data_IF_851491691710
#
_entry.id   IF_851491691710
#
_cell.length_a   1.000
_cell.length_b   1.000
_cell.length_c   1.000
_cell.angle_alpha   90.00
_cell.angle_beta   90.00
_cell.angle_gamma   90.00
#
_symmetry.space_group_name_H-M   'P 1'
#
loop_
_entity.id
_entity.type
_entity.pdbx_description
1 polymer ?
#
# COMPACT_ATOMS: atom_id res chain seq x y z
N UNK A 1 -45.05 16.66 29.59
CA UNK A 1 -46.55 16.28 28.26
C UNK A 1 -46.81 17.55 27.50
N UNK A 2 -45.61 18.24 26.57
CA UNK A 2 -45.99 19.12 25.94
C UNK A 2 -44.90 19.16 25.19
N UNK A 3 -44.71 18.96 24.01
CA UNK A 3 -43.72 18.78 23.05
C UNK A 3 -43.83 17.42 21.85
N UNK A 4 -44.76 16.76 21.66
CA UNK A 4 -44.89 15.71 20.42
C UNK A 4 -45.88 16.29 19.33
N UNK A 5 -46.73 17.16 19.68
CA UNK A 5 -47.39 17.35 18.54
C UNK A 5 -47.40 18.70 17.28
N UNK A 6 -45.95 18.61 17.10
CA UNK A 6 -45.74 19.53 16.00
C UNK A 6 -44.74 19.62 14.84
N UNK A 7 -44.73 18.16 14.55
CA UNK A 7 -43.97 16.88 13.43
C UNK A 7 -44.92 16.57 12.48
N UNK A 8 -46.64 17.08 12.86
CA UNK A 8 -47.44 15.68 11.81
C UNK A 8 -48.40 16.92 11.18
N UNK A 9 -47.77 17.80 10.56
CA UNK A 9 -48.22 18.84 9.57
C UNK A 9 -47.58 19.66 8.38
N UNK A 10 -46.90 18.94 7.64
CA UNK A 10 -46.81 19.26 6.32
C UNK A 10 -46.19 17.95 5.37
N UNK A 11 -47.25 17.77 4.98
CA UNK A 11 -47.28 16.47 3.87
C UNK A 11 -48.33 16.27 3.46
N UNK A 12 -48.49 17.49 2.51
CA UNK A 12 -49.90 17.38 1.54
C UNK A 12 -49.65 18.57 0.79
N UNK A 13 -49.28 18.93 -0.25
CA UNK A 13 -49.44 19.95 -1.62
C UNK A 13 -48.64 19.73 -2.60
N UNK A 14 -48.08 19.00 -3.81
CA UNK A 14 -48.06 19.65 -5.00
C UNK A 14 -48.03 17.98 -5.69
N UNK A 15 -49.40 18.06 -6.55
CA UNK A 15 -49.39 17.29 -7.46
C UNK A 15 -50.49 17.99 -8.65
N UNK A 16 -49.59 17.85 -9.69
CA UNK A 16 -50.76 18.32 -10.93
C UNK A 16 -50.22 19.74 -11.69
N UNK A 17 -49.10 19.11 -12.75
CA UNK A 17 -50.26 19.60 -14.41
C UNK A 17 -49.23 19.20 -15.32
N UNK A 18 -50.17 18.29 -15.99
CA UNK A 18 -49.50 17.63 -17.19
C UNK A 18 -50.13 18.77 -18.41
N UNK A 19 -48.92 18.19 -19.51
CA UNK A 19 -49.59 18.15 -21.00
C UNK A 19 -49.43 19.16 -21.88
N UNK A 20 -48.84 18.32 -23.03
CA UNK A 20 -49.32 18.58 -24.27
C UNK A 20 -48.92 19.67 -25.67
N UNK A 21 -47.80 19.81 -26.41
CA UNK A 21 -47.99 20.40 -27.43
C UNK A 21 -47.01 19.77 -28.18
N UNK A 22 -48.16 18.93 -29.12
CA UNK A 22 -47.55 18.33 -30.38
C UNK A 22 -47.22 19.34 -31.70
N UNK A 23 -46.45 18.63 -32.76
CA UNK A 23 -46.48 18.99 -34.07
C UNK A 23 -46.28 20.09 -34.69
N UNK A 24 -45.30 20.53 -35.19
CA UNK A 24 -45.86 20.86 -37.06
C UNK A 24 -44.34 20.37 -38.13
N UNK A 25 -44.53 19.77 -38.75
CA UNK A 25 -43.46 19.78 -39.85
C UNK A 25 -44.22 20.50 -41.15
N UNK A 26 -42.96 21.12 -41.58
CA UNK A 26 -42.98 21.47 -43.17
C UNK A 26 -41.88 21.72 -43.19
N UNK A 27 -41.46 20.92 -44.77
CA UNK A 27 -39.95 20.91 -45.23
C UNK A 27 -39.64 22.12 -46.23
N UNK A 28 -38.47 21.97 -46.76
CA UNK A 28 -37.90 22.71 -47.33
C UNK A 28 -36.81 22.42 -47.69
N UNK A 29 -36.64 21.89 -48.79
CA UNK A 29 -34.81 21.53 -49.81
C UNK A 29 -34.34 23.06 -49.88
N UNK A 30 -32.97 22.39 -49.76
CA UNK A 30 -31.98 23.52 -50.31
C UNK A 30 -30.70 23.12 -50.31
N UNK A 31 -29.65 23.07 -51.31
CA UNK A 31 -28.45 22.37 -51.74
C UNK A 31 -27.47 22.76 -51.00
N UNK A 32 -26.56 21.58 -51.07
CA UNK A 32 -25.19 21.65 -50.86
C UNK A 32 -24.22 23.05 -50.91
N UNK A 33 -23.59 23.49 -50.03
CA UNK A 33 -22.15 23.57 -49.98
C UNK A 33 -21.12 22.96 -48.82
N UNK A 34 -20.49 22.51 -49.42
CA UNK A 34 -19.31 21.45 -48.65
C UNK A 34 -18.70 22.69 -47.70
N UNK A 35 -18.46 22.61 -46.12
CA UNK A 35 -17.39 22.44 -45.49
C UNK A 35 -17.16 21.42 -44.31
N UNK A 36 -15.69 20.84 -44.25
CA UNK A 36 -16.13 20.23 -43.62
C UNK A 36 -15.00 20.70 -42.28
N UNK A 37 -16.06 20.89 -41.32
CA UNK A 37 -16.37 20.72 -40.05
C UNK A 37 -15.84 19.81 -39.53
N UNK A 38 -14.56 19.72 -38.66
CA UNK A 38 -14.44 18.06 -37.79
C UNK A 38 -15.20 18.52 -37.25
N UNK A 39 -16.11 17.50 -36.84
CA UNK A 39 -17.41 16.82 -36.15
C UNK A 39 -16.59 16.41 -34.81
N UNK A 40 -16.58 17.16 -33.88
CA UNK A 40 -15.96 16.52 -32.64
C UNK A 40 -16.98 15.68 -32.22
N UNK A 41 -16.75 14.90 -31.53
CA UNK A 41 -17.59 14.00 -31.20
C UNK A 41 -18.37 14.06 -29.95
N UNK A 42 -20.08 14.11 -30.15
CA UNK A 42 -20.76 14.43 -28.47
C UNK A 42 -20.80 13.39 -28.33
N UNK A 43 -20.10 12.37 -27.87
CA UNK A 43 -20.21 11.61 -27.12
C UNK A 43 -20.19 11.94 -25.27
N UNK A 44 -20.78 11.34 -24.84
CA UNK A 44 -21.53 11.44 -23.18
C UNK A 44 -19.63 10.80 -22.45
N UNK A 45 -19.30 11.76 -21.76
CA UNK A 45 -18.05 11.49 -20.99
C UNK A 45 -18.07 9.96 -20.29
N UNK A 46 -17.33 9.27 -20.77
CA UNK A 46 -17.09 7.90 -19.89
C UNK A 46 -16.37 7.78 -18.50
N UNK A 47 -17.21 7.98 -17.22
CA UNK A 47 -16.41 7.96 -16.01
C UNK A 47 -15.92 6.42 -15.66
N UNK A 48 -14.73 6.24 -15.30
CA UNK A 48 -14.82 4.97 -14.75
C UNK A 48 -14.35 5.08 -13.30
N UNK A 49 -15.40 4.82 -12.35
CA UNK A 49 -15.41 4.45 -10.82
C UNK A 49 -14.48 3.98 -10.26
N UNK A 50 -13.23 4.29 -9.33
CA UNK A 50 -12.27 3.52 -8.79
C UNK A 50 -12.44 3.42 -7.47
N UNK A 51 -13.02 2.42 -6.67
CA UNK A 51 -12.94 2.42 -5.17
C UNK A 51 -11.64 2.15 -4.37
N UNK A 52 -11.53 2.84 -3.01
CA UNK A 52 -10.14 2.74 -2.01
C UNK A 52 -10.96 2.86 -0.63
N UNK A 53 -9.94 2.54 -0.21
CA UNK A 53 -10.15 3.04 1.82
C UNK A 53 -8.74 3.72 1.81
N UNK A 54 -7.63 4.26 0.82
CA UNK A 54 -6.14 5.09 1.59
C UNK A 54 -6.63 6.29 1.79
N UNK A 55 -6.15 7.61 1.30
CA UNK A 55 -5.90 8.69 2.35
C UNK A 55 -6.94 9.43 0.79
N UNK A 56 -7.41 9.96 1.20
CA UNK A 56 -8.21 11.18 0.35
C UNK A 56 -7.65 12.13 -0.97
N UNK A 57 -6.49 12.94 -0.02
CA UNK A 57 -5.14 13.52 -0.50
C UNK A 57 -4.44 12.39 -2.07
N UNK A 58 -4.21 11.54 -1.13
CA UNK A 58 -3.22 10.90 -2.56
C UNK A 58 -4.55 10.57 -3.20
N UNK A 59 -5.45 10.32 -3.51
CA UNK A 59 -6.60 10.16 -4.61
C UNK A 59 -6.75 11.18 -5.71
N UNK A 60 -6.95 12.58 -4.87
CA UNK A 60 -7.31 13.58 -5.02
C UNK A 60 -5.68 14.22 -6.30
N UNK A 61 -4.63 13.58 -5.96
CA UNK A 61 -3.52 13.69 -6.70
C UNK A 61 -3.64 12.96 -8.18
N UNK A 62 -3.92 11.37 -7.81
CA UNK A 62 -4.03 10.87 -8.93
C UNK A 62 -5.19 11.02 -9.96
N UNK A 63 -6.21 11.35 -9.38
CA UNK A 63 -7.64 11.80 -10.01
C UNK A 63 -7.19 13.05 -10.88
N UNK A 64 -6.68 13.82 -10.31
CA UNK A 64 -6.33 15.34 -10.97
C UNK A 64 -5.75 15.15 -11.84
N UNK A 65 -4.45 14.07 -12.11
CA UNK A 65 -3.48 14.48 -12.76
C UNK A 65 -3.99 13.31 -13.90
N UNK A 66 -4.44 12.20 -13.61
CA UNK A 66 -5.21 11.36 -14.85
C UNK A 66 -6.24 11.59 -15.56
N UNK A 67 -7.03 12.85 -15.25
CA UNK A 67 -8.18 13.56 -15.54
C UNK A 67 -8.07 14.59 -16.68
N UNK A 68 -6.53 15.41 -16.53
CA UNK A 68 -5.89 16.06 -17.10
C UNK A 68 -5.09 15.41 -18.44
N UNK A 69 -4.42 14.50 -17.95
CA UNK A 69 -3.77 13.63 -18.83
C UNK A 69 -5.11 12.98 -20.46
N UNK A 70 -5.69 12.89 -19.84
CA UNK A 70 -6.61 12.33 -21.06
C UNK A 70 -7.75 13.14 -21.29
N UNK A 71 -7.76 14.34 -20.89
CA UNK A 71 -9.28 15.36 -21.35
C UNK A 71 -9.70 15.58 -22.34
N UNK A 72 -8.81 14.91 -23.70
CA UNK A 72 -9.24 14.63 -24.80
C UNK A 72 -9.44 13.84 -25.49
N UNK A 73 -9.61 12.23 -24.31
CA UNK A 73 -10.21 11.40 -24.83
C UNK A 73 -11.88 11.06 -24.03
N UNK A 74 -12.67 12.13 -23.69
CA UNK A 74 -13.66 11.58 -23.38
C UNK A 74 -13.77 10.64 -22.15
N UNK A 75 -13.07 10.79 -21.83
CA UNK A 75 -13.30 9.51 -19.91
C UNK A 75 -12.07 10.18 -19.26
N UNK A 76 -13.39 10.11 -17.89
CA UNK A 76 -12.13 10.66 -16.61
C UNK A 76 -12.62 9.27 -16.09
N UNK A 77 -11.79 9.31 -14.73
CA UNK A 77 -12.04 8.41 -13.46
C UNK A 77 -12.56 9.03 -12.45
N UNK A 78 -13.15 8.35 -11.51
CA UNK A 78 -13.72 9.33 -10.25
C UNK A 78 -13.39 8.06 -8.94
N UNK A 79 -12.59 8.71 -8.13
CA UNK A 79 -12.61 7.75 -6.83
C UNK A 79 -13.39 8.01 -5.52
N UNK A 80 -13.77 6.70 -5.44
CA UNK A 80 -14.59 6.56 -3.98
C UNK A 80 -14.55 5.52 -3.07
N UNK A 81 -14.63 6.45 -1.68
CA UNK A 81 -14.15 5.28 -0.45
C UNK A 81 -14.83 4.81 -0.11
N UNK A 82 -14.29 2.94 0.49
CA UNK A 82 -15.44 2.42 1.15
C UNK A 82 -14.55 1.89 2.18
N UNK A 83 -15.16 2.04 3.33
CA UNK A 83 -14.53 1.56 4.42
C UNK A 83 -14.54 -0.20 4.86
N UNK A 84 -13.45 -0.78 4.81
CA UNK A 84 -13.96 -2.37 4.83
C UNK A 84 -13.76 -2.73 3.36
N UNK A 85 -12.73 -1.85 2.25
CA UNK A 85 -12.24 -1.86 1.14
C UNK A 85 -12.95 -4.18 0.35
N UNK A 86 -12.18 -4.31 1.24
CA UNK A 86 -12.20 -6.18 1.03
C UNK A 86 -13.31 -6.68 0.92
N UNK A 87 -13.89 -6.58 1.87
CA UNK A 87 -15.56 -6.95 1.70
C UNK A 87 -16.58 -6.45 1.02
N UNK A 88 -16.50 -5.14 0.95
CA UNK A 88 -17.10 -4.70 0.09
C UNK A 88 -16.95 -5.19 -1.46
N UNK A 89 -15.53 -5.77 -1.99
CA UNK A 89 -15.54 -6.39 -3.40
C UNK A 89 -15.68 -7.53 -3.21
N UNK A 90 -15.61 -8.19 -2.00
CA UNK A 90 -16.28 -9.79 -1.85
C UNK A 90 -17.93 -9.53 -2.08
N UNK A 91 -18.33 -8.62 -1.98
CA UNK A 91 -19.97 -8.51 -1.89
C UNK A 91 -20.36 -8.03 -3.10
N UNK A 92 -20.01 -6.84 -3.47
CA UNK A 92 -20.00 -6.33 -5.17
C UNK A 92 -18.71 -6.38 -6.19
N UNK A 93 -18.06 -7.35 -6.31
CA UNK A 93 -17.07 -7.58 -7.07
C UNK A 93 -17.94 -8.21 -8.59
N UNK A 94 -18.74 -8.71 -8.83
CA UNK A 94 -19.25 -9.57 -9.28
C UNK A 94 -20.69 -8.90 -9.86
N UNK A 95 -20.85 -7.30 -9.46
CA UNK A 95 -22.48 -6.68 -9.50
C UNK A 95 -22.02 -5.46 -10.21
N UNK A 96 -22.25 -6.04 -11.67
CA UNK A 96 -22.16 -4.49 -12.36
C UNK A 96 -22.90 -3.26 -12.34
N UNK A 97 -23.91 -3.00 -11.01
CA UNK A 97 -24.80 -2.01 -11.41
C UNK A 97 -24.38 -1.41 -9.92
N UNK A 98 -23.73 -2.43 -8.93
CA UNK A 98 -23.82 -1.10 -7.67
C UNK A 98 -21.89 -1.62 -7.22
N UNK A 99 -21.35 -2.51 -8.31
CA UNK A 99 -19.71 -2.33 -8.03
C UNK A 99 -18.71 -1.68 -8.72
N UNK A 100 -17.59 -1.16 -8.52
CA UNK A 100 -16.48 -0.14 -9.05
C UNK A 100 -16.26 -0.84 -10.76
N UNK A 101 -15.80 -0.15 -11.40
CA UNK A 101 -15.14 -0.47 -12.71
C UNK A 101 -13.59 -1.41 -12.25
N UNK A 102 -13.45 0.01 -11.62
CA UNK A 102 -11.73 -0.71 -10.90
C UNK A 102 -11.51 -0.02 -9.56
N UNK A 103 -10.37 -0.89 -8.77
CA UNK A 103 -10.02 -0.20 -7.09
C UNK A 103 -8.77 -0.01 -7.03
N UNK A 104 -8.74 0.55 -5.80
CA UNK A 104 -6.77 0.48 -5.65
C UNK A 104 -6.75 0.37 -4.31
N UNK A 105 -5.55 -0.68 -4.06
CA UNK A 105 -5.57 -1.20 -2.73
C UNK A 105 -4.28 -1.69 -2.92
N UNK A 106 -3.68 -2.15 -1.55
CA UNK A 106 -2.69 -3.26 -1.03
C UNK A 106 -2.48 -4.41 -1.98
N UNK A 107 -1.66 -4.60 -2.50
CA UNK A 107 -1.49 -6.02 -3.21
C UNK A 107 -1.53 -7.23 -2.22
N UNK A 108 -1.47 -7.62 -1.06
CA UNK A 108 -1.60 -8.36 -0.02
C UNK A 108 -3.00 -8.99 -0.26
N UNK A 109 -4.11 -8.17 -0.51
CA UNK A 109 -5.34 -8.73 -0.81
C UNK A 109 -5.50 -9.20 -2.45
N UNK A 110 -4.87 -10.03 -2.93
CA UNK A 110 -4.62 -9.77 -4.35
C UNK A 110 -4.76 -10.79 -4.80
N UNK A 111 -4.08 -12.39 -4.06
CA UNK A 111 -4.28 -13.96 -4.00
C UNK A 111 -5.71 -13.78 -4.31
N UNK A 112 -6.45 -13.55 -2.78
CA UNK A 112 -7.88 -14.18 -2.66
C UNK A 112 -8.69 -13.19 -3.35
N UNK A 113 -8.40 -11.99 -4.22
CA UNK A 113 -9.79 -11.80 -5.07
C UNK A 113 -9.73 -12.30 -6.34
N UNK A 114 -8.08 -12.29 -6.51
CA UNK A 114 -8.18 -13.30 -7.96
C UNK A 114 -8.79 -14.53 -7.67
N UNK A 115 -8.94 -15.92 -6.74
CA UNK A 115 -9.25 -17.02 -6.46
C UNK A 115 -10.81 -16.66 -6.33
N UNK A 116 -10.96 -15.78 -5.98
CA UNK A 116 -12.74 -15.49 -6.42
C UNK A 116 -13.05 -15.02 -7.88
N UNK A 117 -12.46 -14.98 -8.87
CA UNK A 117 -12.63 -14.66 -10.06
C UNK A 117 -13.19 -13.26 -10.70
N UNK A 118 -12.90 -12.31 -9.52
CA UNK A 118 -13.29 -11.09 -10.11
C UNK A 118 -12.96 -10.10 -10.92
N UNK A 119 -10.89 -10.37 -11.00
CA UNK A 119 -10.42 -9.86 -11.42
C UNK A 119 -10.24 -9.71 -12.85
N UNK A 120 -9.95 -8.81 -13.58
CA UNK A 120 -9.41 -9.51 -15.06
C UNK A 120 -8.08 -8.70 -15.25
N UNK A 121 -7.49 -9.41 -16.23
CA UNK A 121 -5.82 -9.40 -16.37
C UNK A 121 -5.53 -8.04 -16.63
N UNK A 122 -4.45 -6.87 -16.40
CA UNK A 122 -4.12 -5.78 -16.41
C UNK A 122 -3.71 -6.19 -17.83
N UNK A 123 -2.66 -7.41 -18.83
CA UNK A 123 -2.31 -7.40 -19.86
C UNK A 123 -3.31 -7.79 -20.54
N UNK A 124 -4.54 -7.62 -20.46
CA UNK A 124 -5.62 -7.87 -21.62
C UNK A 124 -6.01 -6.38 -21.93
N UNK A 125 -5.29 -5.33 -21.36
CA UNK A 125 -5.40 -3.87 -21.96
C UNK A 125 -4.27 -2.73 -21.97
N UNK A 126 -3.16 -3.60 -21.72
CA UNK A 126 -2.02 -2.70 -21.69
C UNK A 126 -0.73 -3.90 -21.95
N UNK A 127 0.13 -3.41 -22.87
CA UNK A 127 0.77 -3.98 -23.08
C UNK A 127 2.77 -4.11 -22.07
N UNK A 128 3.60 -5.14 -21.97
CA UNK A 128 4.45 -5.13 -21.30
C UNK A 128 5.74 -3.59 -21.16
N UNK A 129 5.27 -3.19 -22.53
CA UNK A 129 5.95 -1.71 -23.43
C UNK A 129 5.72 -0.71 -22.34
N UNK A 130 3.97 -0.71 -22.26
CA UNK A 130 3.04 -0.02 -21.21
C UNK A 130 3.93 0.56 -20.02
N UNK A 131 4.42 -0.84 -19.40
CA UNK A 131 4.84 -1.37 -17.66
C UNK A 131 6.57 -0.63 -18.01
N UNK A 132 7.14 -0.68 -19.19
CA UNK A 132 8.78 -1.05 -18.92
C UNK A 132 9.24 0.45 -17.82
N UNK A 133 8.66 1.29 -17.61
CA UNK A 133 9.23 1.86 -16.72
C UNK A 133 8.83 1.75 -15.38
N UNK A 134 8.22 0.43 -15.13
CA UNK A 134 7.58 0.00 -13.44
C UNK A 134 8.86 -0.64 -12.77
N UNK A 135 8.91 -0.27 -12.09
CA UNK A 135 9.94 -1.16 -11.10
C UNK A 135 9.69 -2.86 -10.69
N UNK A 136 10.26 -3.79 -10.95
CA UNK A 136 10.03 -5.02 -11.32
C UNK A 136 9.47 -5.33 -10.16
N UNK A 137 9.99 -5.34 -9.05
CA UNK A 137 9.38 -5.99 -7.73
C UNK A 137 7.83 -5.16 -7.49
N UNK A 138 7.80 -4.11 -7.61
CA UNK A 138 6.09 -3.49 -8.22
C UNK A 138 5.11 -4.43 -8.83
N UNK A 139 5.82 -5.10 -10.11
CA UNK A 139 4.90 -5.49 -11.10
C UNK A 139 4.80 -6.76 -10.41
N UNK A 140 5.73 -7.49 -9.52
CA UNK A 140 5.88 -8.66 -9.34
C UNK A 140 4.75 -8.75 -8.15
N UNK A 141 4.66 -8.12 -7.39
CA UNK A 141 3.64 -7.86 -6.23
C UNK A 141 2.15 -7.42 -6.65
N UNK A 142 1.80 -7.22 -7.97
CA UNK A 142 0.61 -7.42 -8.77
C UNK A 142 0.59 -8.31 -9.56
N UNK A 143 1.52 -9.45 -9.18
CA UNK A 143 0.80 -10.90 -10.59
C UNK A 143 0.98 -11.82 -9.03
N UNK A 144 0.01 -12.76 -9.63
CA UNK A 144 -0.63 -13.91 -8.67
C UNK A 144 -0.80 -14.86 -9.80
N UNK A 145 -0.45 -16.30 -9.28
CA UNK A 145 -0.01 -17.40 -10.59
C UNK A 145 0.47 -17.11 -11.86
N UNK A 146 1.31 -16.31 -11.82
CA UNK A 146 2.35 -15.83 -13.27
C UNK A 146 0.77 -14.64 -14.13
N UNK A 147 0.09 -14.43 -13.70
CA UNK A 147 -0.99 -13.51 -13.84
C UNK A 147 -1.30 -11.98 -13.33
N UNK A 148 -0.83 -11.22 -13.88
CA UNK A 148 -0.81 -9.85 -12.99
C UNK A 148 -2.11 -9.17 -13.08
N UNK A 149 -2.88 -9.02 -12.12
CA UNK A 149 -3.71 -8.18 -12.00
C UNK A 149 -4.09 -6.87 -11.48
N UNK A 150 -2.81 -6.82 -10.89
CA UNK A 150 -2.84 -5.01 -10.27
C UNK A 150 -2.06 -4.37 -10.92
N UNK A 151 -1.79 -3.19 -11.86
CA UNK A 151 -0.99 -1.83 -11.94
C UNK A 151 -0.51 -1.46 -10.66
N UNK A 152 0.94 -1.36 -10.25
CA UNK A 152 1.55 -0.76 -9.79
C UNK A 152 1.31 0.41 -9.65
N UNK A 153 1.81 1.48 -8.51
CA UNK A 153 1.01 2.62 -8.57
C UNK A 153 2.34 3.21 -7.88
N UNK A 154 2.24 2.99 -6.67
CA UNK A 154 3.68 3.37 -5.78
C UNK A 154 3.64 2.27 -4.43
N UNK A 155 4.63 2.48 -3.75
CA UNK A 155 4.81 1.17 -2.59
C UNK A 155 5.42 2.17 -1.56
N UNK A 156 4.78 1.28 -0.05
CA UNK A 156 5.42 1.96 0.99
C UNK A 156 6.59 0.40 1.73
N UNK A 157 7.42 1.02 2.78
CA UNK A 157 8.15 0.00 3.22
C UNK A 157 8.70 0.54 4.67
N UNK A 158 9.37 -0.46 5.87
CA UNK A 158 10.08 0.35 6.53
C UNK A 158 11.47 0.64 6.49
N UNK A 159 11.86 2.02 7.04
CA UNK A 159 13.01 3.18 6.95
C UNK A 159 13.22 3.08 8.15
N UNK A 160 14.57 3.52 8.62
CA UNK A 160 15.43 3.80 9.86
C UNK A 160 15.14 5.15 9.48
N UNK A 161 14.66 5.89 10.71
CA UNK A 161 14.16 7.57 10.88
C UNK A 161 14.64 7.50 12.13
N UNK A 162 15.63 8.54 12.17
CA UNK A 162 16.43 8.99 13.47
C UNK A 162 16.12 10.93 13.63
N UNK A 163 16.60 11.16 14.90
CA UNK A 163 16.48 12.54 15.17
C UNK A 163 17.59 13.07 15.04
N UNK A 164 18.05 13.49 14.34
CA UNK A 164 19.44 14.55 14.04
C UNK A 164 20.39 15.27 15.46
N UNK A 165 19.17 16.11 16.40
CA UNK A 165 19.82 16.36 17.55
C UNK A 165 20.17 15.53 18.79
N UNK A 166 19.45 14.19 18.42
CA UNK A 166 20.10 13.15 19.27
C UNK A 166 20.95 12.34 18.88
N UNK A 167 21.05 12.02 17.68
CA UNK A 167 21.42 10.95 17.13
C UNK A 167 23.61 11.19 17.15
N UNK A 168 24.23 10.70 18.01
CA UNK A 168 25.66 10.62 18.29
C UNK A 168 26.48 9.73 16.96
N UNK A 169 27.31 11.05 16.66
CA UNK A 169 28.52 10.26 15.57
C UNK A 169 27.44 9.89 13.79
N UNK A 170 28.36 9.13 13.18
CA UNK A 170 27.74 8.14 12.10
C UNK A 170 26.66 7.45 11.93
N UNK A 171 26.11 7.18 11.14
CA UNK A 171 24.47 5.98 11.47
C UNK A 171 25.86 4.24 10.72
N UNK A 172 25.77 3.51 11.73
CA UNK A 172 26.54 2.15 11.88
C UNK A 172 26.35 1.83 10.04
N UNK A 173 26.82 0.95 9.98
CA UNK A 173 26.89 -0.11 8.51
C UNK A 173 26.08 -1.30 8.92
N UNK A 174 26.78 -1.79 9.79
CA UNK A 174 25.55 -3.15 10.54
C UNK A 174 25.07 -3.26 11.40
N UNK A 175 24.38 -4.12 11.61
CA UNK A 175 23.18 -4.28 12.44
C UNK A 175 24.09 -5.16 13.80
N UNK A 176 25.17 -5.19 13.95
CA UNK A 176 26.08 -5.40 15.09
C UNK A 176 26.39 -3.90 15.66
N UNK A 177 27.05 -3.13 14.56
CA UNK A 177 27.77 -1.92 15.31
C UNK A 177 26.24 -0.79 15.90
N UNK A 178 25.07 -1.48 15.31
CA UNK A 178 23.73 -1.02 15.51
C UNK A 178 23.27 -1.62 17.26
N UNK A 179 23.36 -2.65 16.91
CA UNK A 179 23.40 -2.71 18.81
C UNK A 179 24.24 -2.86 19.70
N UNK A 180 25.51 -2.07 19.20
CA UNK A 180 26.79 -1.77 20.04
C UNK A 180 26.23 -0.50 20.49
N UNK A 181 25.84 0.59 19.58
CA UNK A 181 24.87 1.19 19.41
C UNK A 181 24.01 1.44 20.80
N UNK A 182 23.22 0.67 20.41
CA UNK A 182 22.13 0.58 21.55
C UNK A 182 21.99 0.53 22.79
N UNK A 183 23.10 -0.44 23.18
CA UNK A 183 23.37 -1.05 24.38
C UNK A 183 24.46 0.26 25.01
N UNK A 184 24.90 1.30 24.03
CA UNK A 184 25.78 2.48 24.91
C UNK A 184 24.66 3.57 24.80
N UNK A 185 23.69 3.71 24.56
CA UNK A 185 22.98 4.96 24.44
C UNK A 185 21.64 4.69 25.37
N UNK A 186 21.17 3.73 25.09
CA UNK A 186 20.12 3.11 25.78
C UNK A 186 19.76 3.30 27.31
N UNK A 187 18.90 3.69 28.23
CA UNK A 187 18.79 3.70 29.37
C UNK A 187 17.50 3.26 30.09
N UNK A 188 17.07 2.39 30.55
CA UNK A 188 16.04 1.72 30.26
C UNK A 188 15.25 2.37 32.01
N UNK A 189 15.98 2.63 32.68
CA UNK A 189 15.54 2.85 33.76
C UNK A 189 15.16 4.33 33.97
N UNK A 190 15.89 5.18 32.96
CA UNK A 190 15.64 6.52 32.35
C UNK A 190 14.43 6.62 31.78
N UNK A 191 13.66 5.67 30.71
CA UNK A 191 12.88 5.55 29.67
C UNK A 191 13.70 6.54 28.90
N UNK A 192 15.09 6.17 28.09
CA UNK A 192 15.32 6.58 26.73
C UNK A 192 16.10 5.43 26.19
N UNK A 193 15.92 5.80 24.89
CA UNK A 193 16.22 4.55 23.89
C UNK A 193 16.69 4.87 22.47
N UNK A 194 17.82 4.45 22.09
CA UNK A 194 19.20 4.38 21.04
C UNK A 194 17.49 4.22 19.42
N UNK A 195 17.03 3.32 19.55
CA UNK A 195 16.48 2.91 18.65
C UNK A 195 14.83 2.11 19.67
N UNK A 196 13.86 2.27 18.95
CA UNK A 196 12.63 1.94 19.16
C UNK A 196 12.41 0.80 17.65
N UNK A 197 11.34 -0.14 17.93
CA UNK A 197 11.29 -0.84 17.03
C UNK A 197 9.71 -1.83 17.34
N UNK A 198 9.27 -2.05 16.98
CA UNK A 198 7.96 -3.24 17.25
C UNK A 198 8.30 -4.81 17.13
N UNK A 199 9.26 -5.44 18.39
CA UNK A 199 10.10 -6.39 18.04
C UNK A 199 9.04 -7.43 17.73
N UNK A 200 7.64 -7.47 18.25
CA UNK A 200 7.15 -8.68 18.41
C UNK A 200 5.79 -8.59 17.33
N UNK A 201 6.02 -7.56 16.68
CA UNK A 201 5.04 -7.31 15.52
C UNK A 201 5.94 -8.02 13.89
N UNK A 202 5.13 -9.11 13.30
CA UNK A 202 5.67 -9.87 12.36
C UNK A 202 6.23 -8.59 11.35
N UNK A 203 5.49 -7.62 11.14
CA UNK A 203 5.95 -6.70 10.04
C UNK A 203 7.12 -5.94 10.06
N UNK A 204 7.16 -6.04 11.24
CA UNK A 204 8.87 -5.07 11.88
C UNK A 204 10.01 -5.94 12.09
N UNK A 205 9.83 -7.50 12.11
CA UNK A 205 10.84 -7.93 12.44
C UNK A 205 10.93 -8.71 11.14
N UNK A 206 10.27 -8.52 9.75
CA UNK A 206 10.47 -9.42 8.70
C UNK A 206 11.43 -8.73 7.98
N UNK A 207 11.99 -7.91 8.10
CA UNK A 207 13.42 -7.53 7.49
C UNK A 207 14.53 -8.24 8.24
N UNK A 208 14.54 -8.86 9.19
CA UNK A 208 15.64 -9.58 10.21
C UNK A 208 15.00 -10.68 9.43
N UNK A 209 13.92 -11.41 9.38
CA UNK A 209 13.55 -12.56 8.94
C UNK A 209 14.11 -12.85 7.41
N UNK A 210 13.71 -12.15 6.69
CA UNK A 210 13.73 -12.17 4.87
C UNK A 210 15.65 -12.20 4.93
N UNK A 211 16.09 -10.94 5.95
CA UNK A 211 17.60 -10.79 5.46
C UNK A 211 17.95 -12.25 6.24
N UNK A 212 17.73 -13.34 6.35
CA UNK A 212 18.61 -14.33 7.16
C UNK A 212 18.09 -15.51 5.95
N UNK A 213 17.26 -14.93 5.30
CA UNK A 213 16.83 -16.16 4.49
C UNK A 213 15.90 -16.98 5.02
N UNK A 214 15.29 -16.55 6.10
CA UNK A 214 13.90 -17.09 6.71
C UNK A 214 12.59 -16.64 6.02
N UNK A 215 11.54 -16.85 6.60
CA UNK A 215 10.51 -16.49 5.92
C UNK A 215 9.30 -16.50 6.66
N UNK A 216 8.22 -16.09 6.68
CA UNK A 216 6.62 -16.04 7.37
C UNK A 216 5.93 -17.40 6.51
N UNK A 217 5.27 -17.10 5.66
CA UNK A 217 5.06 -18.19 4.46
C UNK A 217 6.01 -17.88 2.88
N UNK A 218 5.64 -19.02 2.11
CA UNK A 218 6.43 -19.20 0.90
C UNK A 218 5.22 -19.16 -0.20
N UNK A 219 5.44 -18.78 -1.36
CA UNK A 219 4.68 -19.35 -2.37
C UNK A 219 3.91 -20.27 -2.57
N UNK A 220 4.23 -21.66 -1.95
CA UNK A 220 3.52 -22.59 -1.98
C UNK A 220 2.51 -22.79 -0.48
N UNK A 221 2.44 -21.27 -0.11
CA UNK A 221 1.68 -21.72 1.24
C UNK A 221 1.89 -22.62 2.54
N UNK A 222 3.28 -22.55 2.34
CA UNK A 222 4.03 -23.41 3.71
C UNK A 222 4.35 -21.92 4.38
N UNK A 223 3.83 -22.57 5.72
CA UNK A 223 4.62 -21.83 7.00
C UNK A 223 6.01 -22.01 7.35
N UNK A 224 6.86 -20.93 7.35
CA UNK A 224 8.21 -21.14 7.69
C UNK A 224 8.70 -20.50 9.52
N UNK A 225 7.85 -20.82 10.57
CA UNK A 225 7.86 -20.13 11.40
C UNK A 225 9.33 -21.07 11.99
N UNK A 226 9.17 -22.58 11.90
CA UNK A 226 10.36 -23.52 12.54
C UNK A 226 11.39 -23.29 11.71
N UNK A 227 11.44 -22.81 10.26
CA UNK A 227 12.55 -22.98 9.61
C UNK A 227 13.88 -22.56 10.29
N UNK A 228 15.21 -23.49 9.73
CA UNK A 228 16.26 -23.18 10.66
C UNK A 228 16.69 -21.46 10.67
N UNK A 229 16.37 -20.53 9.11
CA UNK A 229 17.02 -18.89 9.10
C UNK A 229 15.96 -18.63 9.84
N UNK A 230 14.72 -18.34 9.84
CA UNK A 230 13.45 -18.06 11.23
C UNK A 230 14.03 -17.99 11.89
N UNK A 231 14.13 -19.03 12.76
CA UNK A 231 14.43 -19.21 14.01
C UNK A 231 15.98 -18.55 14.57
N UNK A 232 16.83 -18.43 13.86
CA UNK A 232 18.08 -17.46 13.92
C UNK A 232 17.99 -16.29 13.62
N UNK A 233 16.82 -15.64 12.56
CA UNK A 233 16.39 -14.30 13.07
C UNK A 233 15.98 -13.76 13.64
N UNK A 234 15.32 -14.85 14.63
CA UNK A 234 14.28 -14.66 15.52
C UNK A 234 15.39 -14.56 16.98
N UNK A 235 16.10 -15.27 17.06
CA UNK A 235 17.17 -15.78 17.89
C UNK A 235 17.93 -14.06 17.65
N UNK A 236 18.44 -12.87 16.76
CA UNK A 236 19.11 -12.49 16.40
C UNK A 236 18.06 -11.05 16.65
N UNK A 237 16.57 -10.71 16.52
CA UNK A 237 16.14 -10.15 16.69
C UNK A 237 15.97 -9.65 18.43
N UNK A 238 15.93 -10.85 19.24
CA UNK A 238 15.10 -11.08 20.55
C UNK A 238 16.71 -10.19 21.45
N UNK A 239 17.61 -10.12 20.76
CA UNK A 239 18.96 -9.15 21.18
C UNK A 239 18.28 -7.52 21.32
N UNK A 240 18.11 -7.16 20.50
CA UNK A 240 17.68 -5.67 20.07
C UNK A 240 16.47 -5.49 20.84
N UNK A 241 15.38 -6.28 21.25
CA UNK A 241 14.49 -6.68 22.25
C UNK A 241 14.50 -6.37 23.01
N UNK A 242 15.54 -7.44 23.90
CA UNK A 242 15.68 -7.13 25.46
C UNK A 242 16.69 -5.32 25.52
N UNK A 243 16.70 -4.42 24.62
CA UNK A 243 17.07 -3.35 25.05
C UNK A 243 16.62 -2.31 24.89
N UNK A 244 14.94 -2.66 24.87
CA UNK A 244 14.11 -1.56 24.42
C UNK A 244 12.79 -1.46 25.33
N UNK A 245 12.94 -3.05 25.77
CA UNK A 245 11.60 -3.54 26.48
C UNK A 245 10.12 -3.73 25.61
N UNK A 246 9.00 -3.75 25.86
CA UNK A 246 8.04 -3.85 24.77
C UNK A 246 7.15 -2.66 24.01
N UNK A 247 7.56 -2.51 23.43
CA UNK A 247 6.82 -1.65 22.54
C UNK A 247 6.04 -2.05 21.17
N UNK A 248 4.29 -1.57 21.41
CA UNK A 248 3.52 -1.69 20.50
C UNK A 248 3.82 -0.21 19.38
N UNK A 249 2.48 -0.36 18.57
CA UNK A 249 3.38 0.86 17.00
C UNK A 249 2.61 2.42 18.32
N UNK A 250 2.31 2.54 19.35
CA UNK A 250 1.84 3.90 19.67
C UNK A 250 3.19 4.55 21.20
N UNK A 251 3.25 3.11 21.48
CA UNK A 251 4.52 3.28 22.11
C UNK A 251 5.81 3.73 21.89
N UNK A 252 6.23 3.37 20.94
CA UNK A 252 6.98 3.43 19.95
C UNK A 252 7.19 5.18 19.17
N UNK A 253 5.88 5.20 18.71
CA UNK A 253 5.90 6.69 18.29
C UNK A 253 5.65 7.84 19.30
N UNK A 254 5.24 7.91 20.46
CA UNK A 254 5.08 7.84 21.57
C UNK A 254 6.84 8.50 21.96
N UNK A 255 7.24 7.19 21.87
CA UNK A 255 8.59 7.82 22.57
C UNK A 255 9.32 8.36 21.36
N UNK A 256 9.20 8.13 20.39
CA UNK A 256 10.11 9.22 19.44
C UNK A 256 9.76 10.44 19.25
N UNK A 257 8.50 10.70 19.43
CA UNK A 257 7.56 11.93 19.02
C UNK A 257 8.07 12.62 20.71
N UNK A 258 7.92 12.44 21.88
CA UNK A 258 8.49 12.84 22.56
C UNK A 258 10.30 13.02 22.84
N UNK A 259 11.17 12.60 21.87
CA UNK A 259 12.30 12.57 21.84
C UNK A 259 12.96 11.89 23.09
N UNK A 260 12.49 10.82 23.45
CA UNK A 260 13.05 9.91 24.32
C UNK A 260 13.47 8.82 23.32
N UNK A 261 13.23 8.54 22.17
CA UNK A 261 14.27 7.81 21.03
C UNK A 261 14.91 8.42 20.30
N UNK A 262 16.03 7.81 20.26
CA UNK A 262 16.75 8.64 19.24
C UNK A 262 16.62 8.63 17.64
N UNK A 263 16.36 6.91 17.29
CA UNK A 263 15.53 6.58 15.90
C UNK A 263 14.32 5.60 16.67
N UNK A 264 13.54 5.45 14.94
CA UNK A 264 12.53 4.38 15.21
C UNK A 264 12.66 3.82 13.76
N UNK A 265 12.49 2.63 14.30
CA UNK A 265 11.88 1.85 12.91
C UNK A 265 10.27 2.21 12.26
N UNK A 266 10.21 2.50 11.13
CA UNK A 266 8.89 2.69 10.69
C UNK A 266 8.94 3.19 9.46
N UNK A 267 7.64 3.25 9.01
CA UNK A 267 7.07 3.75 7.37
C UNK A 267 7.32 5.27 7.11
N UNK A 268 7.14 5.11 5.67
CA UNK A 268 6.15 6.70 5.85
C UNK A 268 5.16 7.64 6.51
N UNK A 269 4.31 7.05 6.78
CA UNK A 269 3.14 7.11 7.11
C UNK A 269 3.23 8.00 8.80
N UNK A 270 4.61 7.99 9.09
CA UNK A 270 5.28 8.66 9.92
C UNK A 270 5.87 9.97 10.15
N UNK A 271 6.16 10.26 9.19
CA UNK A 271 6.62 11.57 8.50
C UNK A 271 5.97 12.91 8.81
N UNK A 272 4.64 12.55 9.04
CA UNK A 272 3.72 13.82 9.36
C UNK A 272 3.58 13.85 10.91
N UNK A 273 3.59 13.05 11.71
CA UNK A 273 3.67 13.17 13.19
C UNK A 273 4.90 13.69 13.52
N UNK A 274 6.03 12.96 12.63
CA UNK A 274 7.10 13.63 13.32
C UNK A 274 7.88 15.33 12.98
N UNK A 275 7.28 15.55 11.84
CA UNK A 275 7.06 16.72 11.52
C UNK A 275 6.57 17.76 12.60
N UNK A 276 5.28 17.06 12.95
CA UNK A 276 4.55 18.08 13.65
C UNK A 276 4.67 18.38 15.07
N UNK A 277 5.91 16.99 15.42
CA UNK A 277 6.34 17.11 16.75
C UNK A 277 7.47 18.46 16.47
N UNK A 278 8.12 18.75 15.45
CA UNK A 278 9.37 19.64 15.38
C UNK A 278 10.55 18.86 15.09
N UNK A 279 10.39 17.46 14.89
CA UNK A 279 12.11 16.65 15.15
C UNK A 279 12.61 17.17 13.66
N UNK A 280 13.82 17.28 13.69
CA UNK A 280 15.42 17.49 12.98
C UNK A 280 15.43 16.20 12.57
N UNK A 281 14.59 15.46 12.02
CA UNK A 281 15.08 13.89 11.59
C UNK A 281 15.54 13.83 10.35
N UNK A 282 16.43 12.45 9.96
CA UNK A 282 16.95 12.10 8.91
C UNK A 282 16.53 10.43 8.87
N UNK A 283 16.83 9.96 7.36
CA UNK A 283 16.02 8.83 7.28
C UNK A 283 16.58 7.79 6.29
N UNK A 284 17.30 6.94 6.55
CA UNK A 284 18.33 5.88 5.59
C UNK A 284 17.41 4.18 5.19
N UNK A 285 17.79 3.85 4.56
CA UNK A 285 17.08 2.65 3.82
C UNK A 285 17.72 1.52 5.00
N UNK A 286 16.66 1.02 5.52
CA UNK A 286 17.01 0.03 5.99
C UNK A 286 18.24 -1.53 5.51
N UNK A 287 18.48 -1.63 4.13
CA UNK A 287 19.16 -1.99 2.95
C UNK A 287 20.88 -1.47 3.56
N UNK A 288 20.99 -0.48 4.07
CA UNK A 288 22.28 0.07 4.02
C UNK A 288 23.04 -0.11 5.42
N UNK A 289 21.83 -1.28 6.52
CA UNK A 289 22.50 -2.26 7.77
C UNK A 289 22.74 -3.97 6.87
N UNK A 290 24.44 -3.98 7.08
CA UNK A 290 24.48 -5.37 7.20
C UNK A 290 24.60 -6.21 8.11
N UNK A 291 23.59 -7.73 7.87
CA UNK A 291 23.50 -8.95 9.09
C UNK A 291 24.64 -9.35 8.90
N UNK A 292 24.93 -10.20 10.39
CA UNK A 292 26.04 -10.99 10.66
C UNK A 292 25.97 -12.08 9.13
N UNK A 293 25.41 -12.58 8.29
CA UNK A 293 25.59 -13.57 7.15
C UNK A 293 26.04 -12.64 6.22
N UNK A 294 25.97 -11.38 6.13
CA UNK A 294 26.56 -10.42 4.97
C UNK A 294 25.32 -9.76 4.29
N UNK A 295 24.45 -10.15 4.36
CA UNK A 295 22.91 -9.86 3.74
C UNK A 295 22.89 -8.18 3.98
N UNK A 296 21.72 -7.49 3.20
CA UNK A 296 21.32 -6.37 4.40
C UNK A 296 20.09 -6.97 4.79
N UNK A 297 19.38 -6.11 5.73
CA UNK A 297 18.06 -5.79 6.19
C UNK A 297 17.11 -5.74 5.03
N UNK A 298 15.89 -6.83 5.01
CA UNK A 298 14.99 -6.89 3.50
C UNK A 298 13.45 -6.74 4.34
N UNK A 299 13.32 -5.93 4.61
CA UNK A 299 12.08 -5.67 4.94
C UNK A 299 10.83 -5.75 3.97
N UNK A 300 9.64 -6.24 4.11
CA UNK A 300 8.14 -6.69 3.55
C UNK A 300 7.86 -4.68 2.52
N UNK A 301 7.72 -4.60 1.41
CA UNK A 301 7.46 -3.67 0.44
C UNK A 301 5.59 -3.94 0.55
N UNK A 302 4.83 -2.81 0.76
CA UNK A 302 3.30 -3.13 0.16
C UNK A 302 3.09 -2.38 -0.86
N UNK A 303 2.94 -2.55 -1.81
CA UNK A 303 2.92 -1.95 -3.19
C UNK A 303 1.01 -1.90 -3.09
N UNK A 304 0.82 -0.36 -3.73
CA UNK A 304 -0.65 0.03 -4.22
C UNK A 304 -0.46 0.38 -5.70
N UNK A 305 -1.84 -0.22 -5.88
CA UNK A 305 -1.75 -0.46 -7.19
C UNK A 305 -3.48 -0.84 -7.78
N UNK A 306 -3.74 -0.38 -8.66
CA UNK A 306 -5.44 -0.41 -9.33
C UNK A 306 -5.21 -2.29 -9.80
N UNK A 307 -6.53 -2.53 -9.37
CA UNK A 307 -7.05 -3.91 -10.17
C UNK A 307 -8.61 -3.52 -10.81
N UNK A 308 -8.44 -3.95 -12.02
CA UNK A 308 -9.77 -4.01 -12.53
C UNK A 308 -10.94 -5.29 -12.71
N UNK A 309 -12.32 -4.96 -12.24
CA UNK A 309 -13.46 -5.63 -12.41
C UNK A 309 -13.45 -6.34 -13.42
N UNK A 310 -13.82 -8.10 -13.55
CA UNK A 310 -13.98 -8.50 -14.85
C UNK A 310 -15.41 -7.93 -15.88
N UNK A 311 -15.91 -7.65 -15.24
CA UNK A 311 -17.39 -7.51 -15.92
C UNK A 311 -17.17 -5.76 -16.58
N UNK A 312 -16.11 -5.07 -16.20
CA UNK A 312 -16.06 -3.71 -16.57
C UNK A 312 -14.77 -4.17 -17.70
N UNK A 313 -14.38 -5.07 -18.21
CA UNK A 313 -13.63 -5.71 -19.53
C UNK A 313 -14.27 -5.29 -20.32
N UNK A 314 -15.39 -6.45 -20.42
CA UNK A 314 -16.59 -6.23 -21.40
C UNK A 314 -16.98 -4.89 -21.49
N UNK A 315 -17.20 -4.14 -20.58
CA UNK A 315 -18.26 -2.95 -20.87
C UNK A 315 -17.63 -1.49 -21.11
N UNK A 316 -16.65 -1.50 -20.43
CA UNK A 316 -15.71 -0.37 -20.68
C UNK A 316 -14.26 -0.40 -20.96
N UNK A 317 -13.72 -1.18 -21.89
CA UNK A 317 -12.58 -1.62 -22.01
C UNK A 317 -11.72 -0.44 -22.92
N UNK A 318 -12.14 0.08 -23.45
CA UNK A 318 -11.08 1.42 -24.15
C UNK A 318 -10.72 2.80 -23.28
N UNK A 319 -12.14 3.05 -22.53
CA UNK A 319 -11.75 3.89 -21.47
C UNK A 319 -11.01 3.75 -20.18
N UNK A 320 -10.80 2.14 -19.40
CA UNK A 320 -9.94 1.70 -18.66
C UNK A 320 -8.64 1.83 -19.59
N UNK A 321 -8.17 1.00 -20.58
CA UNK A 321 -7.17 1.24 -21.67
C UNK A 321 -6.68 2.60 -21.25
N UNK A 322 -7.31 3.04 -21.68
CA UNK A 322 -6.82 4.95 -21.47
C UNK A 322 -6.16 5.18 -20.33
N UNK A 323 -6.94 5.26 -19.39
CA UNK A 323 -6.56 5.24 -17.67
C UNK A 323 -5.63 4.46 -16.94
N UNK A 324 -5.59 3.10 -17.62
CA UNK A 324 -4.12 2.65 -17.06
C UNK A 324 -3.06 3.01 -18.33
N UNK A 325 -3.27 3.36 -19.00
CA UNK A 325 -2.06 4.03 -20.16
C UNK A 325 -1.28 5.28 -19.11
N UNK A 326 -2.22 5.99 -18.96
CA UNK A 326 -2.40 7.27 -18.14
C UNK A 326 -1.38 6.80 -16.64
N UNK A 327 -2.03 5.88 -16.11
CA UNK A 327 -1.50 5.52 -14.97
C UNK A 327 -0.28 4.96 -15.03
N UNK A 328 0.25 4.44 -16.26
CA UNK A 328 2.02 3.89 -16.30
C UNK A 328 2.86 5.36 -16.33
N UNK A 329 2.31 6.66 -16.53
CA UNK A 329 3.04 7.21 -17.07
C UNK A 329 3.45 8.03 -15.70
N UNK A 330 5.37 8.71 -16.34
CA UNK A 330 5.99 9.20 -15.19
C UNK A 330 5.50 10.48 -14.60
N UNK A 331 4.18 11.19 -15.38
CA UNK A 331 3.86 12.48 -14.44
C UNK A 331 3.12 11.75 -13.32
N UNK A 332 2.65 10.74 -13.45
CA UNK A 332 1.73 10.11 -12.14
C UNK A 332 2.51 9.37 -10.78
N UNK A 333 3.60 9.10 -11.47
CA UNK A 333 5.11 9.09 -10.52
C UNK A 333 5.33 10.49 -9.54
N UNK A 334 5.77 11.16 -11.01
CA UNK A 334 6.52 12.56 -10.05
C UNK A 334 5.15 13.24 -9.38
N UNK A 335 3.97 13.25 -9.60
CA UNK A 335 2.71 14.11 -9.16
C UNK A 335 3.34 13.22 -7.95
N UNK A 336 2.72 11.63 -7.54
CA UNK A 336 2.55 11.05 -6.33
C UNK A 336 3.75 11.45 -5.36
N UNK A 337 4.88 11.74 -5.63
CA UNK A 337 6.29 11.68 -5.18
C UNK A 337 6.20 13.09 -4.51
N UNK A 338 6.13 14.55 -5.63
CA UNK A 338 6.38 15.60 -4.88
C UNK A 338 4.71 16.01 -3.97
N UNK A 339 3.37 15.29 -4.05
CA UNK A 339 2.42 16.18 -3.82
C UNK A 339 2.00 14.99 -2.36
N UNK A 340 2.03 13.55 -2.67
CA UNK A 340 1.71 13.03 -1.71
C UNK A 340 3.15 12.01 -0.94
N UNK A 341 4.62 12.37 -1.10
CA UNK A 341 5.22 11.45 -0.82
C UNK A 341 5.24 9.92 -0.85
N UNK A 342 4.53 9.60 -1.25
CA UNK A 342 4.45 8.23 -1.89
C UNK A 342 6.11 7.83 -2.58
N UNK A 343 6.36 6.77 -2.74
CA UNK A 343 7.42 6.50 -3.66
C UNK A 343 6.97 5.31 -4.37
N UNK A 344 7.11 6.18 -5.89
CA UNK A 344 6.48 6.02 -7.13
C UNK A 344 7.01 4.59 -7.42
N UNK A 345 5.96 3.86 -7.94
CA UNK A 345 6.51 2.49 -8.97
C UNK A 345 7.30 2.64 -10.31
N UNK A 346 6.93 4.01 -10.53
CA UNK A 346 7.62 4.16 -12.26
C UNK A 346 9.05 5.04 -11.69
N UNK A 347 10.25 3.98 -12.31
CA UNK A 347 11.41 4.42 -11.85
C UNK A 347 11.87 5.98 -12.60
N UNK A 348 11.55 6.13 -13.66
CA UNK A 348 11.60 7.55 -14.40
C UNK A 348 11.39 8.72 -13.44
N UNK A 349 10.01 8.59 -12.67
CA UNK A 349 9.96 9.83 -11.66
C UNK A 349 11.41 9.93 -10.41
N UNK A 350 12.00 9.26 -10.53
CA UNK A 350 13.37 9.31 -10.22
C UNK A 350 14.33 9.98 -10.43
N UNK A 351 14.02 10.65 -11.52
CA UNK A 351 14.90 11.33 -12.47
C UNK A 351 14.70 13.13 -12.55
N UNK A 352 13.25 13.24 -11.77
CA UNK A 352 13.05 14.89 -11.65
C UNK A 352 13.78 15.29 -10.59
N UNK A 353 13.98 16.30 -10.40
CA UNK A 353 15.05 17.04 -9.60
C UNK A 353 14.59 17.10 -8.13
N UNK A 354 13.24 17.24 -8.17
CA UNK A 354 12.76 17.37 -6.14
C UNK A 354 12.62 16.30 -6.14
N UNK A 355 12.01 15.17 -6.66
CA UNK A 355 12.04 13.91 -6.55
C UNK A 355 13.34 13.11 -6.02
N UNK A 356 14.54 13.63 -6.82
CA UNK A 356 15.70 13.17 -6.07
C UNK A 356 16.35 13.81 -5.07
N UNK A 357 15.74 15.05 -4.67
CA UNK A 357 16.32 15.62 -3.58
C UNK A 357 15.48 15.17 -2.32
N UNK A 358 14.55 14.61 -2.19
CA UNK A 358 13.15 13.89 -1.00
C UNK A 358 14.35 12.76 -0.31
N UNK A 359 14.67 12.89 0.45
CA UNK A 359 15.71 11.86 1.12
C UNK A 359 14.87 10.35 1.71
N UNK A 360 13.21 10.93 1.71
CA UNK A 360 12.34 9.86 2.15
C UNK A 360 12.16 9.06 1.09
N UNK A 361 11.85 9.67 -0.36
CA UNK A 361 11.72 9.17 -1.63
C UNK A 361 13.23 8.20 -2.11
N UNK A 362 14.39 8.85 -1.74
CA UNK A 362 15.51 8.16 -2.21
C UNK A 362 15.58 6.82 -1.25
N UNK A 363 15.49 6.99 0.00
CA UNK A 363 15.74 5.93 0.93
C UNK A 363 14.46 4.91 0.67
N UNK A 364 13.48 4.92 0.14
CA UNK A 364 12.57 4.30 -0.40
C UNK A 364 13.04 3.42 -1.15
N UNK A 365 13.41 4.52 -2.47
CA UNK A 365 14.70 3.44 -4.05
C UNK A 365 15.25 2.75 -3.26
N UNK A 366 16.19 3.10 -2.24
CA UNK A 366 17.12 1.96 -2.00
C UNK A 366 16.77 0.72 -1.43
N UNK A 367 15.81 1.36 -0.38
CA UNK A 367 14.77 -0.20 -0.37
C UNK A 367 14.50 -1.17 -0.77
N UNK A 368 13.45 -0.65 -2.27
CA UNK A 368 13.13 -1.66 -2.84
C UNK A 368 14.53 -2.17 -3.57
N UNK A 369 15.70 -1.96 -3.57
CA UNK A 369 16.51 -3.05 -3.83
C UNK A 369 16.68 -4.25 -3.26
N UNK A 370 16.21 -4.27 -2.13
CA UNK A 370 16.29 -5.57 -0.88
C UNK A 370 15.04 -5.95 -0.21
N UNK A 371 14.57 -5.19 -0.71
CA UNK A 371 12.92 -5.09 -0.25
C UNK A 371 11.97 -6.24 -0.73
N UNK A 372 11.53 -7.34 -0.32
CA UNK A 372 10.94 -8.61 -0.77
C UNK A 372 9.09 -7.65 -0.89
N UNK A 373 8.25 -8.12 -1.79
CA UNK A 373 6.72 -7.83 -1.27
C UNK A 373 6.36 -9.06 -0.54
N UNK A 374 5.48 -8.19 -0.03
CA UNK A 374 4.64 -8.67 1.12
C UNK A 374 3.96 -10.02 0.40
N UNK A 375 3.75 -11.29 0.61
CA UNK A 375 2.79 -12.19 0.24
C UNK A 375 1.38 -12.11 -0.14
N UNK A 376 1.09 -12.16 -1.54
CA UNK A 376 -0.08 -12.14 -2.09
C UNK A 376 -1.25 -13.35 -1.82
N UNK A 377 -0.56 -14.14 -1.15
CA UNK A 377 -1.72 -15.79 -1.45
C UNK A 377 -2.90 -14.97 0.21
N UNK A 378 -4.08 -15.99 -0.27
CA UNK A 378 -5.08 -16.13 0.48
C UNK A 378 -4.33 -16.33 1.85
N UNK A 379 -3.51 -17.26 1.97
CA UNK A 379 -2.94 -17.70 3.21
C UNK A 379 -2.29 -17.18 4.34
N UNK A 380 -1.82 -15.87 3.37
CA UNK A 380 -0.99 -14.67 4.54
C UNK A 380 -1.95 -13.87 5.63
N UNK A 381 -3.24 -14.02 5.25
CA UNK A 381 -3.46 -13.17 6.11
C UNK A 381 -4.18 -13.97 7.82
N UNK A 382 -3.66 -15.23 7.53
CA UNK A 382 -3.66 -15.73 8.71
C UNK A 382 -2.50 -16.06 9.29
N UNK A 383 -1.53 -16.22 8.53
CA UNK A 383 0.25 -16.11 9.39
C UNK A 383 0.44 -15.04 10.20
N UNK A 384 -0.09 -14.10 10.25
CA UNK A 384 0.06 -12.56 11.11
C UNK A 384 -0.09 -13.34 12.32
N UNK A 385 -1.27 -13.97 13.43
CA UNK A 385 -1.50 -13.77 14.41
C UNK A 385 -0.41 -15.15 15.23
N UNK A 386 -0.49 -16.14 14.24
CA UNK A 386 0.51 -17.37 14.58
C UNK A 386 2.79 -16.38 14.86
N UNK A 387 2.83 -16.16 13.25
CA UNK A 387 4.13 -15.26 13.68
C UNK A 387 3.99 -13.91 14.54
N UNK A 388 3.49 -13.48 15.24
CA UNK A 388 3.30 -12.25 16.01
C UNK A 388 3.34 -13.14 17.69
N UNK A 389 2.46 -14.30 17.66
CA UNK A 389 2.79 -14.81 18.98
C UNK A 389 3.65 -15.25 19.33
N UNK A 390 4.09 -16.08 18.00
CA UNK A 390 5.89 -16.84 18.32
C UNK A 390 6.63 -15.66 18.82
N UNK A 391 6.96 -14.35 18.28
CA UNK A 391 8.02 -13.38 18.68
C UNK A 391 7.44 -12.99 20.17
N UNK A 392 6.44 -12.41 20.06
CA UNK A 392 5.44 -12.53 21.84
C UNK A 392 5.91 -13.09 22.80
N UNK A 393 5.88 -14.55 22.68
CA UNK A 393 6.56 -15.48 23.24
C UNK A 393 7.79 -15.43 23.74
N UNK A 394 8.90 -15.32 22.40
CA UNK A 394 10.33 -14.99 22.83
C UNK A 394 10.89 -13.93 23.51
N UNK A 395 9.83 -12.66 22.63
CA UNK A 395 10.47 -10.88 23.40
C UNK A 395 10.19 -10.75 24.77
N UNK A 396 9.06 -11.30 25.05
CA UNK A 396 7.80 -10.89 26.17
C UNK A 396 7.91 -11.85 27.37
N UNK A 397 7.51 -13.41 27.13
CA UNK A 397 8.00 -13.97 27.94
C UNK A 397 9.34 -14.65 28.17
N UNK A 398 10.17 -14.44 27.55
CA UNK A 398 11.20 -15.16 27.44
C UNK A 398 11.37 -16.73 27.31
N UNK A 399 10.53 -17.11 26.13
CA UNK A 399 10.23 -18.43 26.06
C UNK A 399 11.20 -19.19 25.11
N UNK A 400 11.51 -20.35 25.45
CA UNK A 400 12.80 -20.68 24.00
C UNK A 400 12.10 -20.47 22.77
N UNK A 401 13.36 -20.07 22.02
CA UNK A 401 12.83 -19.82 20.67
C UNK A 401 12.62 -21.11 19.23
N UNK A 402 13.34 -22.04 19.92
CA UNK A 402 12.76 -23.34 18.89
C UNK A 402 11.27 -23.56 19.29
N UNK A 403 11.72 -23.96 20.51
CA UNK A 403 10.25 -24.67 21.15
C UNK A 403 8.94 -23.45 20.88
N UNK A 404 8.59 -22.66 20.87
CA UNK A 404 8.51 -21.15 20.41
C UNK A 404 8.04 -21.67 18.88
N UNK A 405 8.84 -21.42 17.92
CA UNK A 405 8.83 -21.81 16.71
C UNK A 405 8.23 -22.94 16.30
N UNK A 406 8.31 -24.33 16.81
CA UNK A 406 7.59 -25.29 16.43
C UNK A 406 5.55 -25.22 16.66
N UNK A 407 5.82 -24.59 17.95
CA UNK A 407 4.40 -24.62 18.85
C UNK A 407 4.01 -23.54 17.58
N UNK A 408 4.06 -22.51 16.87
CA UNK A 408 3.57 -21.63 16.21
C UNK A 408 3.05 -22.02 15.05
N UNK A 409 4.50 -22.99 14.37
CA UNK A 409 4.51 -23.52 13.13
C UNK A 409 3.10 -24.66 12.98
N UNK A 410 2.74 -25.10 13.99
CA UNK A 410 2.03 -26.43 13.85
C UNK A 410 0.37 -25.41 13.89
N UNK A 411 0.40 -24.42 14.48
CA UNK A 411 -0.88 -23.45 15.11
C UNK A 411 -1.20 -22.61 13.56
N UNK A 412 0.02 -22.19 12.53
CA UNK A 412 -0.05 -21.63 11.35
C UNK A 412 -0.82 -22.70 10.62
N UNK A 413 0.10 -23.83 10.53
CA UNK A 413 -0.32 -25.08 9.81
C UNK A 413 -1.99 -25.27 9.46
N UNK A 414 -2.59 -25.17 11.10
CA UNK A 414 -3.78 -25.68 11.54
C UNK A 414 -4.65 -24.46 11.04
N UNK A 415 -4.60 -23.40 10.79
CA UNK A 415 -4.92 -22.00 10.80
C UNK A 415 -4.99 -21.89 8.96
N UNK A 416 -3.99 -22.51 8.20
CA UNK A 416 -4.14 -22.34 6.90
C UNK A 416 -5.06 -23.76 6.37
N UNK A 417 -5.01 -24.74 6.96
CA UNK A 417 -6.05 -26.09 6.81
C UNK A 417 -7.48 -25.46 7.36
N UNK A 418 -7.51 -24.69 8.14
CA UNK A 418 -8.85 -24.36 8.67
C UNK A 418 -9.50 -23.40 7.07
N UNK A 419 -9.08 -22.70 6.27
CA UNK A 419 -9.29 -22.13 4.83
C UNK A 419 -9.74 -22.94 4.05
N UNK A 420 -9.70 -24.49 4.41
CA UNK A 420 -10.07 -24.87 2.54
C UNK A 420 -10.79 -25.52 2.92
#
# INVERSE_FOLDING_TARGET
>A
MEGEEMKRKLCILLCGTLAAGMLTACGGKNEMTGSETNAKSTGEEETVTIWHDGDEAIMGVIEDTVNKKIADENVSIKFEKKTGLTDQLKLYGNDQANGPDMYLYAHDSLGMLAEMGILAPVTDFISADDEADLLPMTVEAGTYKDTQYVLPLYYESLLFIYNKDLWKGALPKTTDDLLSYMKENTDVDAGTYAVVNQHSTAYNVAPVINGFDGYIIDKDAKPGLDDANTIKAVEYNKKFAELMGEGDYDTCNTLFNEQKAQAIIGGPWLVSGIKDAGINYGICSLADFTLPNGKSLAPYSGVQGVGILKYAEENKKDAITSVLKALCSTEIGVALAKESNCAPANQEAYKDEEVAANEMIMAMKTTAESAEPMPNIPQMSVMWGPAESMLAAVNKSGEDVEASAEKYQEEAEAAIADMQ
#
